data_IF_442241458345
#
_entry.id   IF_442241458345
#
_cell.length_a   1.000
_cell.length_b   1.000
_cell.length_c   1.000
_cell.angle_alpha   90.00
_cell.angle_beta   90.00
_cell.angle_gamma   90.00
#
_symmetry.space_group_name_H-M   'P 1'
#
loop_
_entity.id
_entity.type
_entity.pdbx_description
1 polymer ?
#
# COMPACT_ATOMS: atom_id res chain seq x y z
N UNK A 1 -8.75 14.97 -9.00
CA UNK A 1 -9.32 15.28 -10.72
C UNK A 1 -8.39 16.53 -10.90
N UNK A 2 -8.24 16.60 -11.93
CA UNK A 2 -7.66 17.55 -12.59
C UNK A 2 -8.38 18.72 -12.82
N UNK A 3 -7.77 20.27 -13.15
CA UNK A 3 -8.25 21.36 -13.14
C UNK A 3 -9.48 21.51 -14.34
N UNK A 4 -8.85 21.13 -15.36
CA UNK A 4 -8.72 20.77 -16.90
C UNK A 4 -10.16 20.58 -17.78
N UNK A 5 -10.89 19.51 -16.61
CA UNK A 5 -12.11 18.77 -17.00
C UNK A 5 -11.40 17.55 -18.34
N UNK A 6 -10.36 17.47 -18.40
CA UNK A 6 -9.72 16.04 -19.70
C UNK A 6 -9.82 15.06 -19.15
N UNK A 7 -9.95 14.92 -17.71
CA UNK A 7 -9.27 13.45 -17.46
C UNK A 7 -10.57 13.27 -16.30
N UNK A 8 -11.47 13.09 -16.45
CA UNK A 8 -13.27 12.77 -16.18
C UNK A 8 -13.27 11.85 -14.70
N UNK A 9 -11.93 10.82 -14.70
CA UNK A 9 -12.03 9.87 -13.32
C UNK A 9 -11.01 10.54 -12.07
N UNK A 10 -10.92 10.36 -10.92
CA UNK A 10 -10.38 10.52 -9.83
C UNK A 10 -8.99 9.46 -9.92
N UNK A 11 -8.07 10.15 -9.37
CA UNK A 11 -7.15 8.93 -9.13
C UNK A 11 -6.48 8.64 -7.47
N UNK A 12 -6.66 7.51 -7.30
CA UNK A 12 -6.82 6.63 -6.08
C UNK A 12 -5.11 7.10 -5.78
N UNK A 13 -4.91 7.44 -4.51
CA UNK A 13 -3.57 7.66 -4.69
C UNK A 13 -3.45 7.33 -2.79
N UNK A 14 -2.45 6.53 -2.20
CA UNK A 14 -2.58 5.76 -1.04
C UNK A 14 -1.62 7.57 -0.22
N UNK A 15 -1.90 7.89 1.15
CA UNK A 15 -1.25 8.61 1.89
C UNK A 15 0.27 8.08 2.25
N UNK A 16 1.32 9.05 2.10
CA UNK A 16 1.97 8.68 2.25
C UNK A 16 2.75 9.08 4.10
N UNK A 17 2.56 10.55 4.38
CA UNK A 17 2.49 11.29 5.46
C UNK A 17 1.53 11.96 5.80
N UNK A 18 1.39 12.13 7.22
CA UNK A 18 0.39 12.94 7.86
C UNK A 18 1.00 13.75 8.99
N UNK A 19 1.11 15.36 8.68
CA UNK A 19 0.93 15.92 9.52
C UNK A 19 0.07 17.19 9.94
N UNK A 20 -0.20 16.31 11.25
CA UNK A 20 -1.38 17.19 12.01
C UNK A 20 -1.15 18.32 12.46
N UNK A 21 -0.03 18.98 12.64
CA UNK A 21 0.02 20.44 13.04
C UNK A 21 0.17 21.29 12.37
N UNK A 22 0.48 21.33 10.71
CA UNK A 22 0.98 22.06 9.95
C UNK A 22 -0.13 21.99 8.95
N UNK A 23 -1.25 20.69 9.39
CA UNK A 23 -2.29 19.99 8.24
C UNK A 23 -2.13 20.14 6.95
N UNK A 24 -1.00 19.14 6.58
CA UNK A 24 -0.33 18.51 5.43
C UNK A 24 -0.60 17.30 5.41
N UNK A 25 -1.29 16.69 4.11
CA UNK A 25 -0.70 15.33 3.48
C UNK A 25 0.63 15.24 2.69
N UNK A 26 1.29 14.13 2.65
CA UNK A 26 2.10 13.95 1.53
C UNK A 26 1.54 12.60 1.16
N UNK A 27 1.83 12.67 -0.44
CA UNK A 27 1.22 11.46 -1.31
C UNK A 27 2.33 11.50 -2.41
N UNK A 28 2.84 10.31 -2.57
CA UNK A 28 3.79 9.95 -3.77
C UNK A 28 3.19 8.83 -4.64
N UNK A 29 3.29 9.69 -5.50
CA UNK A 29 2.46 8.52 -7.33
C UNK A 29 3.85 8.73 -8.29
N UNK A 30 3.42 7.56 -9.15
CA UNK A 30 3.94 7.29 -10.25
C UNK A 30 3.55 8.02 -11.51
N UNK A 31 4.16 8.67 -12.28
CA UNK A 31 3.97 9.27 -13.57
C UNK A 31 3.52 7.76 -15.04
N UNK A 32 2.64 7.62 -15.25
CA UNK A 32 2.91 5.75 -15.64
C UNK A 32 2.88 5.97 -17.26
N UNK A 33 2.34 7.45 -17.27
CA UNK A 33 2.25 7.92 -19.10
C UNK A 33 2.45 9.34 -19.43
N UNK A 34 2.29 9.67 -20.63
CA UNK A 34 1.60 10.93 -20.76
C UNK A 34 0.70 10.91 -20.94
N UNK A 35 -0.24 11.96 -21.14
CA UNK A 35 -1.49 12.45 -21.26
C UNK A 35 -2.14 12.20 -20.01
N UNK A 36 -1.50 11.55 -19.08
CA UNK A 36 -2.67 11.13 -17.95
C UNK A 36 -3.03 11.93 -16.44
N UNK A 37 -3.72 11.48 -15.81
CA UNK A 37 -4.45 12.77 -14.34
C UNK A 37 -2.55 12.88 -13.63
N UNK A 38 -1.68 11.73 -13.44
CA UNK A 38 -0.79 11.89 -12.58
C UNK A 38 0.00 12.83 -13.62
N UNK A 39 0.49 12.83 -14.88
CA UNK A 39 1.33 13.34 -15.33
C UNK A 39 1.05 15.19 -15.40
N UNK A 40 -0.94 15.13 -15.19
CA UNK A 40 -0.93 16.78 -15.30
C UNK A 40 -0.81 17.21 -13.70
N UNK A 41 -0.74 16.50 -12.35
CA UNK A 41 -0.42 16.46 -11.41
C UNK A 41 1.30 16.83 -10.81
N UNK A 42 2.02 16.00 -11.68
CA UNK A 42 3.40 16.63 -11.82
C UNK A 42 4.04 17.78 -12.36
N UNK A 43 2.77 18.17 -13.42
CA UNK A 43 3.00 19.73 -13.56
C UNK A 43 3.19 21.01 -12.50
N UNK A 44 1.97 20.66 -11.50
CA UNK A 44 1.10 21.58 -10.34
C UNK A 44 3.12 21.79 -10.01
N UNK A 45 2.51 23.29 -9.35
CA UNK A 45 3.50 23.81 -8.73
C UNK A 45 2.95 24.86 -7.18
N UNK A 46 3.70 24.77 -5.82
CA UNK A 46 3.36 25.62 -4.67
C UNK A 46 2.81 26.61 -5.55
N UNK A 47 1.27 27.23 -4.41
CA UNK A 47 -0.06 27.46 -4.90
C UNK A 47 -0.91 26.96 -5.83
N UNK A 48 -0.75 25.98 -6.14
CA UNK A 48 -1.63 25.61 -7.27
C UNK A 48 -2.88 24.80 -6.10
N UNK A 49 -3.90 24.84 -6.58
CA UNK A 49 -5.47 24.11 -5.92
C UNK A 49 -5.61 22.78 -6.41
N UNK A 50 -5.62 21.66 -5.92
CA UNK A 50 -6.40 20.41 -6.62
C UNK A 50 -7.73 19.53 -5.73
N UNK A 51 -8.82 19.88 -6.59
CA UNK A 51 -9.93 18.66 -5.53
C UNK A 51 -9.79 17.48 -5.43
N UNK A 52 -9.49 17.27 -4.24
CA UNK A 52 -9.40 15.91 -3.40
C UNK A 52 -11.04 15.49 -3.06
N UNK A 53 -11.05 14.16 -2.86
CA UNK A 53 -12.23 13.61 -2.40
C UNK A 53 -11.79 12.51 -1.44
N UNK A 54 -11.53 12.97 -0.19
CA UNK A 54 -11.25 11.98 0.94
C UNK A 54 -11.71 12.56 2.39
N UNK A 55 -11.25 11.45 3.24
CA UNK A 55 -10.11 10.26 3.20
C UNK A 55 -11.40 9.21 3.22
N UNK A 56 -10.75 8.32 2.26
CA UNK A 56 -11.73 7.19 1.78
C UNK A 56 -10.99 5.86 1.99
N UNK A 57 -12.34 4.75 2.18
CA UNK A 57 -11.64 3.56 2.51
C UNK A 57 -11.33 3.14 3.63
N UNK A 58 -10.62 2.06 4.20
CA UNK A 58 -10.28 1.40 5.18
C UNK A 58 -8.74 1.40 5.15
N UNK A 59 -8.05 1.74 6.29
CA UNK A 59 -6.52 1.31 6.44
C UNK A 59 -6.26 0.52 6.94
N UNK A 60 -5.09 0.26 7.45
CA UNK A 60 -4.46 -1.03 8.14
C UNK A 60 -4.57 -1.09 9.91
N UNK A 61 -5.33 -2.04 10.57
CA UNK A 61 -5.77 -2.06 11.95
C UNK A 61 -4.43 -2.01 12.77
N UNK A 62 -4.37 -1.01 13.19
CA UNK A 62 -3.48 -0.50 14.41
C UNK A 62 -3.09 -1.24 15.59
N UNK A 63 -4.21 -1.92 15.86
CA UNK A 63 -4.56 -2.50 17.39
C UNK A 63 -4.23 -3.88 16.82
N UNK A 64 -4.13 -4.37 15.91
CA UNK A 64 -3.87 -6.10 15.58
C UNK A 64 -2.37 -6.11 15.61
N UNK A 65 -1.29 -5.05 15.46
CA UNK A 65 0.06 -5.29 15.97
C UNK A 65 0.45 -4.56 17.04
N UNK A 66 -0.68 -4.07 18.18
CA UNK A 66 0.19 -3.92 19.60
C UNK A 66 0.71 -5.22 20.27
N UNK A 67 1.52 -4.94 20.52
CA UNK A 67 2.79 -5.68 21.80
C UNK A 67 3.35 -7.11 20.38
N UNK A 68 2.94 -7.14 19.07
CA UNK A 68 3.65 -8.34 18.37
C UNK A 68 4.98 -7.47 17.32
N UNK A 69 5.85 -8.51 16.73
CA UNK A 69 6.71 -8.25 16.16
C UNK A 69 5.69 -8.45 14.41
N UNK A 70 6.15 -7.22 13.91
CA UNK A 70 4.98 -6.84 12.60
C UNK A 70 6.05 -7.01 11.23
N UNK A 71 6.44 -7.65 10.50
CA UNK A 71 6.35 -7.16 8.85
C UNK A 71 5.72 -6.17 8.34
N UNK A 72 6.63 -4.91 7.94
CA UNK A 72 6.18 -3.98 7.33
C UNK A 72 6.57 -4.06 6.05
N UNK A 73 6.10 -4.79 5.00
CA UNK A 73 6.41 -5.43 3.28
C UNK A 73 5.49 -4.14 2.38
N UNK A 74 6.71 -3.45 1.96
CA UNK A 74 6.65 -2.29 0.78
C UNK A 74 6.69 -2.73 -0.77
N UNK A 75 6.30 -2.63 -1.91
CA UNK A 75 7.19 -2.81 -3.07
C UNK A 75 6.59 -1.98 -4.41
N UNK A 76 7.63 -1.10 -4.93
CA UNK A 76 7.38 -0.27 -5.77
C UNK A 76 6.76 1.06 -5.29
N UNK A 77 5.23 1.26 -5.55
CA UNK A 77 4.04 2.25 -5.16
C UNK A 77 3.50 2.08 -3.76
N UNK A 78 3.52 0.61 -3.67
CA UNK A 78 3.23 0.51 -2.23
C UNK A 78 4.34 0.83 -1.13
N UNK A 79 5.53 1.35 -1.37
CA UNK A 79 6.24 1.86 -0.39
C UNK A 79 5.44 2.70 0.47
N UNK A 80 5.12 4.26 -0.04
CA UNK A 80 4.78 5.46 0.49
C UNK A 80 3.94 5.25 1.56
N UNK A 81 2.87 4.43 1.29
CA UNK A 81 1.54 4.00 2.47
C UNK A 81 2.02 3.37 3.50
N UNK A 82 3.11 2.44 3.41
CA UNK A 82 4.15 1.65 4.46
C UNK A 82 4.58 2.76 5.69
N UNK A 83 5.43 3.71 5.59
CA UNK A 83 5.56 4.96 5.66
C UNK A 83 4.71 5.35 6.76
N UNK A 84 3.54 5.91 6.59
CA UNK A 84 2.79 6.48 7.76
C UNK A 84 2.68 5.25 8.46
N UNK A 85 2.04 3.89 8.10
CA UNK A 85 1.51 2.86 9.39
C UNK A 85 2.97 2.78 9.92
N UNK A 86 4.16 2.63 9.43
CA UNK A 86 5.05 2.73 10.31
C UNK A 86 5.86 3.63 11.56
N UNK A 87 5.23 4.95 10.94
CA UNK A 87 5.15 5.36 12.42
C UNK A 87 3.95 6.10 13.46
N UNK A 88 2.52 5.12 13.27
CA UNK A 88 1.60 4.83 13.60
C UNK A 88 1.79 3.58 14.61
N UNK A 89 2.33 2.57 14.21
CA UNK A 89 2.33 1.49 14.67
C UNK A 89 3.52 1.25 16.05
N UNK A 90 2.96 0.89 16.93
CA UNK A 90 3.24 0.71 18.39
C UNK A 90 3.56 -0.70 18.29
N UNK A 91 4.68 -1.13 18.29
CA UNK A 91 5.48 -2.35 17.91
C UNK A 91 6.82 -2.49 17.37
N UNK A 92 7.39 -3.38 17.16
CA UNK A 92 8.65 -4.14 17.08
C UNK A 92 8.29 -4.16 15.65
N UNK A 93 9.15 -3.49 14.68
CA UNK A 93 9.16 -3.25 12.99
C UNK A 93 10.19 -3.59 12.22
N UNK A 94 10.29 -4.73 11.50
CA UNK A 94 11.05 -5.01 10.61
C UNK A 94 10.45 -4.91 9.16
N UNK A 95 11.11 -4.11 8.50
CA UNK A 95 10.54 -2.90 7.53
C UNK A 95 11.17 -3.32 6.11
N UNK A 96 10.91 -4.06 5.49
CA UNK A 96 10.76 -5.20 4.19
C UNK A 96 10.71 -4.04 3.11
N UNK A 97 11.49 -3.43 2.23
CA UNK A 97 11.18 -2.87 0.91
C UNK A 97 11.52 -3.74 -0.22
N UNK A 98 10.94 -3.51 -1.18
CA UNK A 98 11.41 -4.01 -2.45
C UNK A 98 11.37 -2.88 -3.44
N UNK A 99 12.27 -2.76 -4.38
CA UNK A 99 12.96 -1.82 -5.00
C UNK A 99 13.63 -2.22 -6.28
N UNK A 100 13.50 -2.24 -7.49
CA UNK A 100 13.97 -2.18 -8.97
C UNK A 100 15.67 -2.11 -8.74
N UNK A 101 16.29 -1.43 -8.10
CA UNK A 101 17.12 -0.95 -8.73
C UNK A 101 17.69 0.36 -7.29
N UNK A 102 18.93 0.59 -7.50
CA UNK A 102 19.52 1.66 -6.17
C UNK A 102 18.29 2.74 -6.01
N UNK A 103 17.65 3.43 -6.19
CA UNK A 103 16.71 4.18 -6.12
C UNK A 103 15.22 3.81 -5.00
N UNK A 104 16.45 3.57 -3.61
CA UNK A 104 14.99 3.22 -2.50
C UNK A 104 14.95 4.36 -2.05
N UNK A 105 13.82 5.38 -2.56
CA UNK A 105 13.15 6.42 -2.01
C UNK A 105 12.29 6.23 -0.68
N UNK A 106 12.23 6.94 0.18
CA UNK A 106 11.70 6.77 1.25
C UNK A 106 12.43 6.20 2.24
N UNK A 107 13.78 5.57 2.31
CA UNK A 107 14.51 4.67 2.89
C UNK A 107 15.07 5.22 4.21
N UNK A 108 15.55 6.31 4.57
CA UNK A 108 16.35 7.05 5.48
C UNK A 108 15.12 7.66 6.43
N UNK A 109 13.61 7.49 5.96
CA UNK A 109 12.56 8.08 6.96
C UNK A 109 12.11 6.78 7.36
N UNK A 110 12.18 5.18 6.61
CA UNK A 110 11.83 4.01 7.57
C UNK A 110 12.70 3.77 8.54
N UNK A 111 13.94 3.94 8.43
CA UNK A 111 15.13 3.28 9.14
C UNK A 111 14.99 4.62 10.76
N UNK A 112 13.91 5.57 10.65
CA UNK A 112 13.58 6.34 11.76
C UNK A 112 12.85 5.70 12.19
N UNK A 113 12.01 4.60 12.20
CA UNK A 113 10.76 3.76 12.65
C UNK A 113 10.97 2.38 12.85
N UNK A 114 12.30 2.00 12.51
CA UNK A 114 11.97 0.10 12.60
C UNK A 114 13.68 -0.08 11.68
N UNK A 115 13.55 -1.59 12.18
CA UNK A 115 14.94 -1.97 11.32
C UNK A 115 14.39 -2.18 9.53
N UNK A 116 15.10 -1.39 9.17
CA UNK A 116 15.23 -1.98 7.49
C UNK A 116 15.68 -3.09 6.87
N UNK A 117 15.17 -3.80 5.73
CA UNK A 117 15.97 -4.33 5.03
C UNK A 117 15.58 -4.25 3.60
N UNK A 118 16.57 -4.19 2.61
CA UNK A 118 16.56 -3.76 1.20
C UNK A 118 16.25 -5.06 0.11
N UNK A 119 15.42 -5.11 -0.89
CA UNK A 119 15.43 -5.91 -1.82
C UNK A 119 15.76 -5.18 -3.18
N UNK A 120 16.58 -5.21 -3.48
CA UNK A 120 16.47 -5.00 -5.11
C UNK A 120 16.90 -5.84 -6.34
N UNK A 121 15.63 -5.99 -7.59
CA UNK A 121 15.75 -6.55 -8.12
C UNK A 121 17.01 -7.37 -9.04
N UNK A 122 17.99 -6.41 -9.42
CA UNK A 122 19.28 -6.39 -9.89
C UNK A 122 19.95 -6.16 -9.28
N UNK A 123 19.75 -6.22 -7.50
CA UNK A 123 21.20 -6.40 -6.16
C UNK A 123 21.67 -5.64 -6.10
N UNK A 124 21.36 -4.14 -6.62
CA UNK A 124 22.70 -2.82 -6.51
C UNK A 124 22.37 -2.56 -5.31
N UNK A 125 21.70 -3.03 -4.19
CA UNK A 125 21.33 -2.51 -2.68
C UNK A 125 20.75 -3.61 -1.95
N UNK A 126 21.14 -4.05 -1.19
CA UNK A 126 20.44 -4.94 0.03
C UNK A 126 20.63 -6.33 -1.04
N UNK A 127 19.45 -7.15 -0.23
CA UNK A 127 19.26 -8.51 -0.75
C UNK A 127 18.81 -8.12 -2.34
N UNK A 128 19.48 -9.01 -3.09
CA UNK A 128 19.34 -9.65 -4.66
C UNK A 128 18.34 -10.49 -5.01
N UNK A 129 17.09 -9.48 -5.47
CA UNK A 129 16.07 -10.52 -5.55
C UNK A 129 14.57 -9.72 -5.13
N UNK A 130 13.98 -10.49 -4.53
CA UNK A 130 12.25 -9.69 -4.21
C UNK A 130 12.58 -9.65 -2.28
N UNK A 131 11.11 -8.82 -1.88
CA UNK A 131 10.92 -9.04 -0.47
C UNK A 131 10.92 -10.59 0.24
N UNK A 132 10.58 -11.24 -0.60
CA UNK A 132 10.52 -12.76 0.37
C UNK A 132 12.26 -13.12 0.31
N UNK A 133 12.88 -13.28 -0.49
CA UNK A 133 14.53 -13.14 -0.43
C UNK A 133 14.84 -12.70 0.12
N UNK A 134 14.95 -11.30 0.55
CA UNK A 134 15.30 -10.67 2.15
C UNK A 134 14.77 -10.94 3.10
N UNK A 135 13.57 -11.33 3.73
CA UNK A 135 12.79 -12.23 4.80
C UNK A 135 13.84 -13.58 5.24
N UNK A 136 14.40 -14.71 3.19
CA UNK A 136 14.97 -16.14 3.92
C UNK A 136 16.66 -15.81 4.14
N UNK A 137 17.07 -14.68 3.38
CA UNK A 137 18.35 -14.82 3.45
C UNK A 137 18.78 -13.64 5.27
N UNK A 138 17.97 -12.95 5.60
CA UNK A 138 17.91 -12.92 6.97
C UNK A 138 17.36 -13.22 8.04
N UNK A 139 17.03 -14.31 7.91
CA UNK A 139 16.07 -15.71 8.52
C UNK A 139 14.82 -14.49 9.98
N UNK A 140 14.35 -13.97 8.85
CA UNK A 140 13.34 -12.33 9.64
C UNK A 140 11.73 -13.65 10.04
N UNK A 141 11.54 -13.34 11.37
CA UNK A 141 10.18 -13.76 11.66
C UNK A 141 9.77 -12.67 12.21
N UNK A 142 8.10 -12.54 12.21
CA UNK A 142 6.79 -11.44 12.65
C UNK A 142 6.31 -12.85 13.17
N UNK A 143 4.76 -12.02 14.15
CA UNK A 143 3.49 -12.61 14.38
C UNK A 143 2.44 -11.91 13.79
N UNK A 144 2.66 -10.44 12.74
CA UNK A 144 1.89 -10.23 11.80
C UNK A 144 2.38 -9.15 10.91
N UNK A 145 1.45 -9.47 9.51
CA UNK A 145 2.17 -8.97 8.07
C UNK A 145 1.21 -7.66 7.43
N UNK A 146 2.04 -6.81 7.20
CA UNK A 146 1.19 -5.72 6.63
C UNK A 146 2.06 -5.36 5.60
N UNK A 147 1.05 -5.59 4.01
CA UNK A 147 1.96 -5.63 3.05
C UNK A 147 0.83 -4.53 1.70
N UNK A 148 1.98 -3.77 1.34
CA UNK A 148 1.60 -2.93 -0.16
C UNK A 148 2.32 -3.24 -1.28
N UNK A 149 1.89 -3.36 -1.93
CA UNK A 149 2.78 -3.42 -3.25
C UNK A 149 1.69 -4.23 -4.70
N UNK A 150 2.54 -4.69 -6.06
CA UNK A 150 2.01 -5.41 -6.80
C UNK A 150 1.57 -6.74 -6.40
N UNK A 151 0.39 -7.06 -7.28
CA UNK A 151 -0.20 -8.60 -7.00
C UNK A 151 0.56 -9.49 -6.81
N UNK A 152 1.92 -9.71 -8.23
CA UNK A 152 2.58 -10.99 -7.36
C UNK A 152 3.24 -10.91 -6.47
N UNK A 153 3.90 -9.87 -5.70
CA UNK A 153 4.53 -9.80 -4.29
C UNK A 153 3.33 -10.51 -3.17
N UNK A 154 1.90 -9.72 -3.21
CA UNK A 154 1.09 -9.84 -1.93
C UNK A 154 0.53 -11.65 -2.29
N UNK A 155 0.52 -12.52 -3.86
CA UNK A 155 0.15 -13.14 -3.58
C UNK A 155 1.62 -14.46 -3.14
N UNK A 156 2.60 -13.77 -3.09
CA UNK A 156 3.99 -14.95 -2.68
C UNK A 156 3.86 -14.93 -1.04
N UNK A 157 3.56 -13.25 -0.22
CA UNK A 157 2.86 -12.78 0.91
C UNK A 157 2.06 -13.72 1.51
N UNK A 158 0.82 -13.13 1.11
CA UNK A 158 -0.12 -14.29 1.17
C UNK A 158 -0.02 -15.81 1.42
N UNK A 159 0.89 -16.31 0.32
CA UNK A 159 1.19 -17.61 0.34
C UNK A 159 2.10 -17.93 1.56
N UNK A 160 3.29 -17.09 2.04
CA UNK A 160 4.14 -17.31 2.95
C UNK A 160 3.25 -16.93 4.45
N UNK A 161 2.57 -15.99 4.59
CA UNK A 161 1.78 -16.20 5.48
C UNK A 161 0.39 -17.34 6.34
N UNK A 162 0.12 -17.91 5.01
CA UNK A 162 -0.54 -19.24 5.06
C UNK A 162 -0.15 -20.27 5.80
N UNK A 163 0.96 -20.49 4.99
CA UNK A 163 2.32 -21.29 5.41
C UNK A 163 2.91 -21.38 6.56
N UNK A 164 2.62 -19.99 7.38
CA UNK A 164 3.82 -19.87 8.35
C UNK A 164 2.31 -19.91 9.79
N UNK A 165 1.11 -19.54 9.44
CA UNK A 165 -0.37 -19.61 10.41
C UNK A 165 0.11 -18.03 10.62
N UNK A 166 0.69 -16.94 10.10
CA UNK A 166 0.76 -15.66 10.58
C UNK A 166 -0.59 -15.02 9.84
N UNK A 167 -1.04 -13.92 10.72
CA UNK A 167 -2.04 -13.07 10.31
C UNK A 167 -1.41 -11.99 9.64
N UNK A 168 -2.25 -12.18 7.96
CA UNK A 168 -1.68 -10.88 7.21
C UNK A 168 -2.80 -9.96 6.70
N UNK A 169 -2.42 -8.72 6.42
CA UNK A 169 -3.41 -7.61 5.97
C UNK A 169 -2.50 -7.01 4.71
N UNK A 170 -3.46 -7.26 3.89
CA UNK A 170 -2.73 -6.77 2.05
C UNK A 170 -3.30 -5.83 1.99
N UNK A 171 -3.16 -4.66 1.17
CA UNK A 171 -3.73 -3.33 0.39
C UNK A 171 -3.86 -3.35 -0.88
N UNK A 172 -4.98 -3.65 -1.11
CA UNK A 172 -5.26 -4.07 -2.84
C UNK A 172 -5.50 -2.69 -4.01
N UNK A 173 -5.00 -2.45 -4.92
CA UNK A 173 -4.72 -1.82 -6.06
C UNK A 173 -6.30 -2.11 -6.88
N UNK A 174 -7.03 -1.25 -7.47
CA UNK A 174 -7.46 -1.65 -8.52
C UNK A 174 -8.27 -0.13 -8.98
N UNK A 175 -8.43 0.03 -10.51
CA UNK A 175 -9.09 1.16 -11.33
C UNK A 175 -10.05 1.20 -10.90
N UNK A 176 -10.37 2.55 -10.05
CA UNK A 176 -11.51 3.29 -9.55
C UNK A 176 -12.08 4.08 -10.27
N UNK A 177 -13.31 4.56 -9.99
CA UNK A 177 -14.26 5.37 -11.09
C UNK A 177 -14.86 6.25 -10.31
N UNK A 178 -15.82 6.14 -9.01
CA UNK A 178 -16.49 6.92 -8.33
C UNK A 178 -15.40 7.03 -6.66
N UNK A 179 -14.65 6.29 -6.55
CA UNK A 179 -14.06 6.21 -4.89
C UNK A 179 -15.00 6.08 -4.28
N UNK A 180 -16.18 6.32 -4.03
CA UNK A 180 -17.70 6.12 -3.11
C UNK A 180 -18.62 4.52 -2.91
N UNK A 181 -17.96 3.62 -3.52
CA UNK A 181 -18.67 2.48 -3.61
C UNK A 181 -19.64 2.02 -4.40
N UNK A 182 -20.10 3.10 -5.48
CA UNK A 182 -21.64 2.91 -5.91
C UNK A 182 -21.32 2.50 -7.13
N UNK A 183 -20.38 2.31 -7.85
CA UNK A 183 -20.21 2.26 -9.65
C UNK A 183 -19.26 1.02 -9.79
N UNK A 184 -19.15 -0.09 -8.47
CA UNK A 184 -19.24 -1.61 -8.56
C UNK A 184 -17.80 -1.71 -9.69
N UNK A 185 -16.79 -0.22 -10.43
CA UNK A 185 -15.80 -0.80 -10.98
C UNK A 185 -14.33 -1.37 -10.11
N UNK A 186 -14.13 -0.99 -9.12
CA UNK A 186 -12.91 -1.50 -8.57
C UNK A 186 -12.97 -2.74 -7.30
N UNK A 187 -14.17 -3.86 -7.63
CA UNK A 187 -14.50 -4.62 -6.93
C UNK A 187 -13.41 -6.23 -7.09
N UNK A 188 -13.07 -6.82 -5.94
CA UNK A 188 -11.99 -7.83 -5.95
C UNK A 188 -13.14 -9.15 -5.25
N UNK A 189 -12.41 -10.30 -5.94
CA UNK A 189 -13.36 -11.56 -5.64
C UNK A 189 -13.51 -12.00 -3.67
N UNK A 190 -13.98 -12.29 -3.41
CA UNK A 190 -14.29 -12.71 -1.73
C UNK A 190 -14.39 -13.80 -1.59
N UNK A 191 -13.82 -14.44 -0.43
CA UNK A 191 -14.34 -15.73 0.27
C UNK A 191 -15.82 -15.62 0.81
N UNK A 192 -15.40 -14.75 1.26
CA UNK A 192 -17.25 -14.84 1.71
C UNK A 192 -18.50 -14.07 0.90
N UNK A 193 -19.99 -14.23 0.60
CA UNK A 193 -20.56 -13.26 -0.07
C UNK A 193 -21.19 -12.06 0.84
N UNK A 194 -21.30 -10.93 0.05
CA UNK A 194 -21.81 -9.30 0.55
C UNK A 194 -23.52 -9.87 0.80
N UNK A 195 -23.27 -9.35 2.39
CA UNK A 195 -25.09 -9.66 2.31
C UNK A 195 -25.93 -8.72 2.47
N UNK A 196 -25.02 -7.56 1.38
CA UNK A 196 -26.11 -6.83 0.67
C UNK A 196 -26.24 -6.59 -1.10
N UNK A 197 -25.11 -7.53 -1.36
CA UNK A 197 -25.33 -7.66 -2.96
C UNK A 197 -25.61 -9.01 -3.06
N UNK A 198 -25.75 -9.97 -2.42
CA UNK A 198 -25.43 -11.33 -2.32
C UNK A 198 -24.56 -11.76 -2.81
N UNK A 199 -23.23 -11.47 -3.58
CA UNK A 199 -22.02 -11.64 -4.03
C UNK A 199 -21.26 -11.62 -4.00
N UNK A 200 -19.94 -12.45 -4.22
CA UNK A 200 -18.79 -12.87 -3.63
C UNK A 200 -17.98 -11.72 -4.15
N UNK A 201 -17.82 -10.56 -3.92
CA UNK A 201 -17.01 -9.44 -3.79
C UNK A 201 -17.18 -8.43 -2.77
N UNK A 202 -16.03 -7.66 -2.98
CA UNK A 202 -15.88 -6.40 -2.23
C UNK A 202 -15.32 -5.55 -2.82
N UNK A 203 -15.42 -4.20 -2.69
CA UNK A 203 -15.34 -2.66 -3.52
C UNK A 203 -13.90 -2.19 -2.67
N UNK A 204 -12.89 -2.54 -3.49
CA UNK A 204 -11.85 -1.98 -3.14
C UNK A 204 -11.31 -0.37 -2.31
N UNK A 205 -12.23 0.60 -2.49
CA UNK A 205 -12.65 1.60 -2.68
C UNK A 205 -13.70 2.31 -1.27
N UNK A 206 -14.18 1.21 -0.96
CA UNK A 206 -15.12 1.38 0.27
C UNK A 206 -14.96 0.34 1.51
N UNK A 207 -14.83 -0.86 1.01
CA UNK A 207 -14.46 -1.86 1.94
C UNK A 207 -13.19 -2.20 2.15
N UNK A 208 -12.23 -1.84 1.25
CA UNK A 208 -11.12 -1.33 1.19
C UNK A 208 -10.18 -0.23 1.77
N UNK A 209 -9.46 -0.27 1.06
CA UNK A 209 -8.26 -1.17 0.28
C UNK A 209 -7.32 -2.22 0.74
N UNK A 210 -7.36 -2.03 2.57
CA UNK A 210 -6.73 -2.91 3.25
C UNK A 210 -7.96 -4.20 3.20
N UNK A 211 -7.54 -5.70 3.18
CA UNK A 211 -8.46 -6.44 3.95
C UNK A 211 -7.00 -7.75 4.61
N UNK A 212 -7.63 -8.61 5.42
CA UNK A 212 -7.08 -9.74 6.72
C UNK A 212 -6.99 -10.45 4.72
N UNK A 213 -5.92 -10.95 4.67
CA UNK A 213 -5.58 -11.93 2.98
C UNK A 213 -6.52 -12.93 2.82
N UNK A 214 -6.64 -13.59 4.12
CA UNK A 214 -7.82 -14.63 4.08
C UNK A 214 -9.00 -14.49 3.51
N UNK A 215 -9.73 -13.30 3.50
CA UNK A 215 -11.30 -12.77 3.21
C UNK A 215 -10.94 -12.42 1.62
N UNK A 216 -9.76 -12.19 1.03
CA UNK A 216 -9.63 -12.35 -0.85
C UNK A 216 -9.39 -13.15 -1.06
N UNK A 217 -9.70 -13.38 -2.86
CA UNK A 217 -8.91 -14.26 -3.90
C UNK A 217 -7.82 -13.04 -4.65
N UNK A 218 -6.23 -12.97 -5.22
CA UNK A 218 -6.24 -12.32 -5.41
C UNK A 218 -4.95 -13.19 -6.61
#
# INVERSE_FOLDING_TARGET
>A
YTNDGSKLLPRPISICEIDTETSKLRVVYRVTAEKTGTEQFSKMKAGDTLPIIGPLGNGFPLEAGKGKRAFLIGGGIGVPPILELAKQLDCEKQIIMGYRDADTFLKEQFEENGTVYISTEDGSVGTKGNVMDAIRENGLEADIIYACGPTPMLRAIKQYAEEQGIECYISLEERMACGIGACLACVCQSKEKDHHSNVNNKRICKDGPVFLSTEVEI
#
